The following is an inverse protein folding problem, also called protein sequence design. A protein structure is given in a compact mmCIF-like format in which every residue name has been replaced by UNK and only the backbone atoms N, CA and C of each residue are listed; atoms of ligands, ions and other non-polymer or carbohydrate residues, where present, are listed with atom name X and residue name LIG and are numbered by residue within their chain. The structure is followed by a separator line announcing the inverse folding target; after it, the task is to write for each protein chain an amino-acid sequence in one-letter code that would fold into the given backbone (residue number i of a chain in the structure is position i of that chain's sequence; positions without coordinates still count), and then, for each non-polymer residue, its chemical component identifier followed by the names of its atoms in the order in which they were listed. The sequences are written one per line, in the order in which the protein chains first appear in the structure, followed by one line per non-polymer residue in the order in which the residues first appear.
data_IF_509808008784
#
_entry.id   IF_509808008784
#
_cell.length_a   1.000
_cell.length_b   1.000
_cell.length_c   1.000
_cell.angle_alpha   90.00
_cell.angle_beta   90.00
_cell.angle_gamma   90.00
#
_symmetry.space_group_name_H-M   'P 1'
#
loop_
_entity.id
_entity.type
_entity.pdbx_description
1 polymer ?
#
# COMPACT_ATOMS: atom_id res chain seq x y z
N UNK A 1 -4.44 -20.64 -30.61
CA UNK A 1 -3.54 -19.84 -29.81
C UNK A 1 -3.89 -18.43 -29.31
N UNK A 2 -4.50 -18.87 -27.94
CA UNK A 2 -5.18 -17.58 -27.68
C UNK A 2 -4.69 -16.87 -27.26
N UNK A 3 -4.30 -14.96 -28.04
CA UNK A 3 -3.70 -14.48 -27.53
C UNK A 3 -4.17 -13.80 -26.36
N UNK A 4 -3.49 -13.95 -25.41
CA UNK A 4 -3.33 -13.28 -24.21
C UNK A 4 -3.31 -11.55 -24.05
N UNK A 5 -4.31 -10.80 -24.22
CA UNK A 5 -4.82 -9.83 -24.21
C UNK A 5 -4.16 -9.38 -22.87
N UNK A 6 -2.71 -8.81 -23.31
CA UNK A 6 -1.91 -7.93 -22.54
C UNK A 6 -2.62 -6.69 -21.61
N UNK A 7 -2.84 -6.50 -20.44
CA UNK A 7 -3.40 -4.76 -19.76
C UNK A 7 -2.56 -4.29 -19.22
N UNK A 8 -2.46 -3.32 -20.20
CA UNK A 8 -1.81 -2.20 -19.22
C UNK A 8 -2.43 -1.84 -17.91
N UNK A 9 -1.69 -2.25 -16.55
CA UNK A 9 -2.20 -2.12 -15.34
C UNK A 9 -0.75 -0.98 -15.04
N UNK A 10 -1.02 0.16 -14.04
CA UNK A 10 -0.23 0.89 -13.01
C UNK A 10 0.27 0.38 -11.92
N UNK A 11 1.03 -0.01 -11.72
CA UNK A 11 1.82 -0.25 -10.08
C UNK A 11 2.63 0.76 -9.14
N UNK A 12 2.74 0.66 -8.15
CA UNK A 12 3.43 1.43 -7.14
C UNK A 12 5.42 1.33 -7.87
N UNK A 13 5.96 2.14 -8.09
CA UNK A 13 7.44 1.96 -8.29
C UNK A 13 7.85 1.14 -7.06
N UNK A 14 7.78 1.15 -6.01
CA UNK A 14 8.42 0.69 -5.28
C UNK A 14 7.84 -1.03 -5.39
N UNK A 15 6.94 -1.30 -5.81
CA UNK A 15 6.31 -2.21 -5.85
C UNK A 15 7.12 -3.17 -7.08
N UNK A 16 7.25 -2.32 -8.76
CA UNK A 16 8.08 -2.73 -9.14
C UNK A 16 9.71 -2.79 -9.08
N UNK A 17 10.12 -2.24 -8.24
CA UNK A 17 11.33 -2.13 -8.30
C UNK A 17 11.92 -3.25 -7.13
N UNK A 18 11.03 -3.72 -6.51
CA UNK A 18 11.32 -5.07 -5.38
C UNK A 18 11.00 -5.99 -6.50
N UNK A 19 10.15 -5.70 -7.44
CA UNK A 19 9.61 -7.04 -8.38
C UNK A 19 10.92 -7.51 -9.44
N UNK A 20 11.37 -6.13 -9.94
CA UNK A 20 12.94 -6.05 -10.13
C UNK A 20 13.75 -7.46 -9.59
N UNK A 21 14.09 -6.84 -8.36
CA UNK A 21 15.20 -7.39 -7.39
C UNK A 21 15.32 -8.36 -7.49
N UNK A 22 14.40 -9.22 -6.60
CA UNK A 22 13.30 -10.60 -6.31
C UNK A 22 13.48 -11.25 -7.99
N UNK A 23 13.12 -10.61 -9.02
CA UNK A 23 12.87 -11.27 -10.26
C UNK A 23 14.51 -11.65 -11.20
N UNK A 24 16.11 -10.94 -10.00
CA UNK A 24 16.99 -10.64 -11.10
C UNK A 24 17.14 -12.53 -10.16
N UNK A 25 16.75 -12.18 -8.65
CA UNK A 25 17.58 -13.80 -7.82
C UNK A 25 17.06 -14.69 -8.44
N UNK A 26 15.39 -14.97 -8.87
CA UNK A 26 15.02 -16.11 -9.56
C UNK A 26 15.10 -16.16 -10.82
N UNK A 27 15.89 -15.62 -11.82
CA UNK A 27 15.81 -15.88 -13.18
C UNK A 27 14.66 -15.86 -13.70
N UNK A 28 13.82 -14.39 -12.99
CA UNK A 28 12.93 -13.70 -14.02
C UNK A 28 13.01 -12.16 -13.97
N UNK A 29 12.27 -11.69 -14.93
CA UNK A 29 11.65 -10.15 -15.04
C UNK A 29 11.44 -9.86 -14.34
N UNK A 30 11.02 -8.28 -13.81
CA UNK A 30 10.02 -7.91 -12.58
C UNK A 30 8.51 -7.83 -13.54
N UNK A 31 8.05 -8.03 -14.33
CA UNK A 31 6.56 -8.29 -14.93
C UNK A 31 6.17 -9.80 -14.33
N UNK A 32 7.37 -10.74 -14.72
CA UNK A 32 7.38 -12.32 -14.31
C UNK A 32 6.83 -12.81 -13.04
N UNK A 33 7.85 -11.71 -12.32
CA UNK A 33 7.77 -11.57 -11.20
C UNK A 33 6.97 -11.15 -10.22
N UNK A 34 6.05 -9.97 -10.59
CA UNK A 34 4.79 -9.26 -10.06
C UNK A 34 3.85 -10.60 -10.61
N UNK A 35 3.63 -11.03 -11.74
CA UNK A 35 2.61 -11.84 -11.79
C UNK A 35 2.88 -13.32 -11.17
N UNK A 36 4.00 -13.50 -10.53
CA UNK A 36 3.89 -14.70 -10.00
C UNK A 36 3.39 -14.35 -8.45
N UNK A 37 3.63 -13.05 -7.85
CA UNK A 37 3.08 -12.55 -6.62
C UNK A 37 2.03 -12.42 -6.81
N UNK A 38 1.28 -12.23 -7.51
CA UNK A 38 -0.12 -11.67 -7.96
C UNK A 38 -1.15 -13.17 -8.00
N UNK A 39 -0.39 -14.32 -8.08
CA UNK A 39 -1.19 -15.56 -8.80
C UNK A 39 -1.02 -16.08 -7.23
N UNK A 40 0.01 -16.07 -6.74
CA UNK A 40 0.40 -16.57 -4.93
C UNK A 40 -0.40 -16.16 -4.24
N UNK A 41 -0.88 -14.29 -4.30
CA UNK A 41 -1.54 -13.86 -3.30
C UNK A 41 -2.87 -13.94 -3.61
N UNK A 42 -3.35 -14.41 -4.69
CA UNK A 42 -4.81 -14.60 -5.24
C UNK A 42 -5.20 -15.80 -4.29
N UNK A 43 -4.03 -16.88 -4.79
CA UNK A 43 -4.19 -18.50 -4.31
C UNK A 43 -4.59 -18.13 -2.63
N UNK A 44 -3.63 -17.53 -2.09
CA UNK A 44 -3.51 -17.75 -0.82
C UNK A 44 -5.15 -16.67 -0.39
N UNK A 45 -5.88 -15.55 -0.48
CA UNK A 45 -6.86 -14.93 -0.20
C UNK A 45 -8.05 -15.51 -1.20
N UNK A 46 -8.42 -16.33 -1.91
CA UNK A 46 -8.94 -17.26 -2.65
C UNK A 46 -9.61 -18.22 -1.37
N UNK A 47 -9.47 -18.75 -0.80
CA UNK A 47 -9.87 -19.34 0.41
C UNK A 47 -9.63 -18.92 2.10
N UNK A 48 -10.33 -18.79 2.51
CA UNK A 48 -9.87 -18.41 4.53
C UNK A 48 -9.39 -19.29 4.67
N UNK A 49 -8.03 -19.97 5.36
CA UNK A 49 -7.93 -20.27 6.25
C UNK A 49 -7.44 -20.15 6.99
N UNK A 50 -7.43 -21.43 7.89
CA UNK A 50 -7.67 -20.83 9.95
C UNK A 50 -6.28 -20.15 9.92
N UNK A 51 -5.30 -19.66 9.71
CA UNK A 51 -4.16 -19.15 9.81
C UNK A 51 -4.69 -17.38 9.20
N UNK A 52 -4.92 -17.50 7.70
CA UNK A 52 -5.85 -16.12 7.35
C UNK A 52 -6.74 -15.88 8.57
N UNK A 53 -7.94 -16.73 8.86
CA UNK A 53 -8.87 -16.24 9.96
C UNK A 53 -8.03 -15.66 11.06
N UNK A 54 -7.10 -16.03 11.54
CA UNK A 54 -5.90 -15.30 12.82
C UNK A 54 -5.30 -14.57 12.39
N UNK A 55 -4.87 -13.93 11.42
CA UNK A 55 -4.65 -12.84 11.22
C UNK A 55 -5.30 -11.92 10.97
N UNK A 56 -6.36 -12.07 10.58
CA UNK A 56 -7.67 -11.58 10.23
C UNK A 56 -8.48 -10.85 11.60
N UNK A 57 -8.58 -11.74 12.96
CA UNK A 57 -8.92 -11.41 14.13
C UNK A 57 -7.35 -10.69 14.77
N UNK A 58 -6.39 -11.07 14.82
CA UNK A 58 -5.39 -9.63 15.50
C UNK A 58 -5.53 -8.31 14.57
N UNK A 59 -5.71 -8.43 13.11
CA UNK A 59 -5.99 -7.20 12.57
C UNK A 59 -7.12 -6.20 12.99
N UNK A 60 -8.53 -6.92 13.15
CA UNK A 60 -9.13 -6.43 13.48
C UNK A 60 -9.26 -6.09 15.18
N UNK A 61 -7.91 -6.66 16.23
CA UNK A 61 -7.95 -6.22 18.15
C UNK A 61 -8.06 -7.71 18.43
N UNK A 62 -8.75 -8.51 17.99
CA UNK A 62 -9.79 -9.71 18.73
C UNK A 62 -8.85 -10.58 19.20
N UNK A 63 -7.47 -10.54 18.02
CA UNK A 63 -6.27 -11.69 18.89
C UNK A 63 -5.17 -11.03 18.99
N UNK A 64 -4.35 -11.55 20.52
CA UNK A 64 -2.61 -10.59 20.59
C UNK A 64 -2.33 -11.26 19.61
N UNK A 65 -1.10 -10.27 19.31
CA UNK A 65 -0.12 -10.50 18.22
C UNK A 65 0.88 -11.10 18.70
N UNK A 66 0.99 -11.51 19.79
CA UNK A 66 1.82 -12.64 20.52
C UNK A 66 1.34 -14.23 20.53
N UNK A 67 -0.04 -14.53 19.89
CA UNK A 67 -0.59 -15.79 19.26
C UNK A 67 -0.13 -16.30 17.91
N UNK A 68 0.13 -15.18 17.03
CA UNK A 68 0.45 -15.20 15.53
C UNK A 68 2.14 -16.14 15.66
N UNK A 69 2.01 -16.81 15.00
CA UNK A 69 3.20 -17.76 14.24
C UNK A 69 3.82 -16.69 13.56
N UNK A 70 5.25 -17.34 13.61
CA UNK A 70 5.56 -16.32 12.64
C UNK A 70 5.73 -15.89 11.18
N UNK A 71 4.88 -16.98 10.56
CA UNK A 71 4.58 -17.14 9.40
C UNK A 71 3.53 -16.54 9.71
N UNK A 72 2.53 -16.15 10.49
CA UNK A 72 1.29 -14.98 10.63
C UNK A 72 1.48 -13.55 10.23
N UNK A 73 2.80 -13.51 11.30
CA UNK A 73 3.18 -12.20 11.63
C UNK A 73 3.59 -11.32 10.67
N UNK A 74 4.29 -12.70 9.81
CA UNK A 74 4.73 -11.68 8.72
C UNK A 74 3.74 -11.30 7.24
N UNK A 75 2.24 -12.09 7.37
CA UNK A 75 1.68 -12.18 6.49
C UNK A 75 0.41 -10.68 7.37
N UNK A 76 0.41 -10.71 8.86
CA UNK A 76 -0.29 -9.62 9.17
C UNK A 76 0.54 -7.91 9.17
N UNK A 77 1.82 -7.84 9.17
CA UNK A 77 2.89 -6.95 8.69
C UNK A 77 2.36 -6.47 7.10
N UNK A 78 2.21 -7.26 5.92
CA UNK A 78 2.07 -7.51 5.02
C UNK A 78 0.67 -6.90 4.69
N UNK A 79 -0.14 -7.63 5.14
CA UNK A 79 -2.03 -6.98 5.44
C UNK A 79 -1.74 -5.10 6.03
N UNK A 80 -0.87 -4.84 6.85
CA UNK A 80 -0.68 -3.51 7.42
C UNK A 80 -0.28 -2.96 6.19
N UNK A 81 0.43 -2.82 5.66
CA UNK A 81 1.56 -2.45 4.85
C UNK A 81 0.42 -2.17 3.52
N UNK A 82 0.21 -3.32 2.78
CA UNK A 82 -1.03 -2.74 1.85
C UNK A 82 -2.45 -2.09 2.28
N UNK A 83 -2.82 -2.14 3.38
CA UNK A 83 -3.72 -1.31 3.69
C UNK A 83 -3.28 0.17 4.02
N UNK A 84 -2.16 0.30 4.42
CA UNK A 84 -1.44 1.92 4.59
C UNK A 84 -1.34 2.54 3.43
N UNK A 85 -0.25 1.67 2.61
CA UNK A 85 -0.32 2.22 0.92
C UNK A 85 -1.83 2.17 0.21
N UNK A 86 -2.66 1.61 0.55
CA UNK A 86 -4.37 1.90 -0.28
C UNK A 86 -5.40 3.09 0.78
N UNK A 87 -4.84 3.08 1.61
CA UNK A 87 -5.41 4.24 2.67
C UNK A 87 -5.05 5.75 2.21
N UNK A 88 -3.31 5.85 2.33
CA UNK A 88 -2.58 7.28 1.79
C UNK A 88 -3.01 7.74 0.28
N UNK A 89 -3.20 6.50 -0.61
CA UNK A 89 -3.63 6.58 -2.01
C UNK A 89 -5.21 7.21 -2.15
N UNK A 90 -5.94 7.65 -1.02
CA UNK A 90 -7.12 7.49 -1.02
C UNK A 90 -7.49 9.02 0.06
N UNK A 91 -6.57 9.16 0.59
CA UNK A 91 -7.13 10.05 2.23
C UNK A 91 -6.70 11.39 1.67
N UNK A 92 -7.25 12.08 1.57
CA UNK A 92 -6.92 13.59 1.75
C UNK A 92 -6.66 14.12 3.07
N UNK A 93 -5.49 13.79 3.59
CA UNK A 93 -5.46 14.04 5.25
C UNK A 93 -5.10 15.49 5.39
N UNK A 94 -5.03 16.72 4.25
CA UNK A 94 -5.45 17.67 4.47
C UNK A 94 -7.15 18.09 4.57
N UNK A 95 -7.68 17.86 3.55
CA UNK A 95 -9.01 18.32 4.15
C UNK A 95 -9.41 17.69 5.65
N UNK A 96 -8.52 16.22 6.08
CA UNK A 96 -9.20 15.59 7.08
C UNK A 96 -8.91 16.39 8.03
N UNK A 97 -7.96 17.38 8.41
CA UNK A 97 -7.27 18.13 9.25
C UNK A 97 -7.70 18.98 9.13
N UNK A 98 -7.89 19.97 8.35
CA UNK A 98 -8.67 21.40 8.06
C UNK A 98 -10.36 21.38 8.44
N UNK A 99 -11.11 20.04 8.22
CA UNK A 99 -11.98 19.88 9.09
C UNK A 99 -11.98 19.80 10.85
N UNK A 100 -10.71 19.44 11.21
CA UNK A 100 -10.54 19.41 12.80
C UNK A 100 -9.89 20.71 13.15
N UNK A 101 -9.54 21.93 12.34
CA UNK A 101 -9.10 23.46 12.75
C UNK A 101 -7.38 23.50 12.27
N UNK A 102 -6.72 22.33 11.96
CA UNK A 102 -5.34 22.06 11.76
C UNK A 102 -5.11 22.77 10.37
N UNK A 103 -4.30 23.75 10.57
CA UNK A 103 -3.40 23.91 9.25
C UNK A 103 -2.18 22.74 8.58
N UNK A 104 -2.27 22.45 7.83
CA UNK A 104 -1.55 21.44 7.02
C UNK A 104 -0.15 22.16 6.40
N UNK A 105 0.72 21.63 6.27
CA UNK A 105 2.06 21.93 5.24
C UNK A 105 1.87 20.78 4.41
N UNK A 106 1.85 20.91 2.62
CA UNK A 106 1.81 19.73 2.01
C UNK A 106 2.75 19.60 0.75
N UNK A 107 3.66 18.97 0.80
CA UNK A 107 4.23 18.87 -0.66
C UNK A 107 3.17 18.85 -2.08
N UNK A 108 3.40 19.54 -2.73
CA UNK A 108 2.23 19.34 -3.91
C UNK A 108 2.99 18.46 -5.15
N UNK A 109 2.67 18.18 -6.53
CA UNK A 109 3.02 18.05 -7.54
C UNK A 109 4.48 18.07 -8.16
N UNK A 110 4.57 19.53 -7.93
CA UNK A 110 5.84 20.33 -8.76
C UNK A 110 6.95 20.23 -7.32
N UNK A 111 6.79 19.71 -6.29
CA UNK A 111 7.79 19.53 -5.45
C UNK A 111 7.64 21.16 -4.04
N UNK A 112 6.79 21.97 -4.38
CA UNK A 112 6.46 23.12 -3.76
C UNK A 112 5.82 22.57 -2.33
N UNK A 113 6.27 23.37 -1.58
CA UNK A 113 5.37 23.32 0.28
C UNK A 113 4.25 24.27 0.03
N UNK A 114 3.30 23.95 -0.19
CA UNK A 114 1.89 24.68 0.30
C UNK A 114 1.07 24.68 1.43
N UNK A 115 1.25 25.80 1.97
CA UNK A 115 0.58 25.57 3.70
C UNK A 115 -1.20 25.54 3.14
N UNK A 116 -1.81 24.61 3.94
CA UNK A 116 -3.41 24.48 4.08
C UNK A 116 -4.21 24.61 4.99
N UNK A 117 -5.29 26.15 4.91
CA UNK A 117 -5.70 26.33 6.06
C UNK A 117 -7.04 25.69 6.65
N UNK A 118 -7.61 25.43 7.30
CA UNK A 118 -8.85 24.61 8.08
C UNK A 118 -10.12 25.68 6.98
N UNK A 119 -10.10 27.32 6.55
CA UNK A 119 -10.95 27.75 6.01
C UNK A 119 -10.89 27.69 4.55
N UNK A 120 -9.81 26.36 4.14
CA UNK A 120 -10.28 26.03 2.80
C UNK A 120 -8.41 27.01 1.73
N UNK A 121 -8.43 28.36 2.58
CA UNK A 121 -7.17 28.58 1.81
C UNK A 121 -6.32 27.94 1.88
N UNK A 122 -5.49 28.27 0.35
CA UNK A 122 -3.51 27.76 -0.18
C UNK A 122 -2.78 28.71 -0.35
N UNK A 123 -1.66 28.25 0.30
CA UNK A 123 -0.81 29.44 0.17
C UNK A 123 0.79 28.54 -0.02
N UNK A 124 1.41 28.87 -1.61
CA UNK A 124 2.89 28.68 -1.54
C UNK A 124 3.58 29.27 -0.45
N UNK A 125 4.38 28.24 0.31
CA UNK A 125 6.02 28.68 0.34
C UNK A 125 6.86 28.82 0.27
N UNK A 126 7.25 29.96 -0.35
CA UNK A 126 8.62 30.33 -1.09
C UNK A 126 9.82 30.56 0.28
N UNK A 127 10.73 29.90 0.25
CA UNK A 127 11.72 30.50 0.97
C UNK A 127 12.42 32.07 0.76
N UNK A 128 12.34 32.77 2.03
CA UNK A 128 12.21 34.14 1.83
C UNK A 128 13.66 34.19 1.67
#
# INVERSE_FOLDING_TARGET
MTSSTDKVTRFDAELVDSAIAEGGRQNRTGRQQLEYWARIGRAMTAHETASLHRVHEALAGTRELSELTAAEGRLFDAEIDARLADGLARTDYAEVLAARGVTTVVLDDEGRLVEQRPDGSRRVLDDA
#
